data_IF_785639564891
#
_entry.id   IF_785639564891
#
_cell.length_a   1.000
_cell.length_b   1.000
_cell.length_c   1.000
_cell.angle_alpha   90.00
_cell.angle_beta   90.00
_cell.angle_gamma   90.00
#
_symmetry.space_group_name_H-M   'P 1'
#
loop_
_entity.id
_entity.type
_entity.pdbx_description
1 polymer ?
#
# COMPACT_ATOMS: atom_id res chain seq x y z
N UNK A 1 39.30 -24.57 11.04
CA UNK A 1 38.79 -24.05 9.72
C UNK A 1 37.47 -23.76 11.10
N UNK A 2 36.83 -22.69 10.78
CA UNK A 2 35.82 -22.20 11.75
C UNK A 2 34.74 -21.72 10.44
N UNK A 3 33.16 -22.57 10.32
CA UNK A 3 32.75 -22.18 9.78
C UNK A 3 31.82 -20.77 10.42
N UNK A 4 32.18 -19.82 10.11
CA UNK A 4 31.45 -18.75 10.83
C UNK A 4 29.71 -19.11 9.98
N UNK A 5 28.56 -19.12 10.50
CA UNK A 5 27.30 -19.33 10.66
C UNK A 5 27.08 -18.03 9.74
N UNK A 6 26.57 -17.48 8.69
CA UNK A 6 25.64 -16.24 8.24
C UNK A 6 24.39 -15.90 8.97
N UNK A 7 24.51 -15.28 9.54
CA UNK A 7 23.27 -14.41 10.49
C UNK A 7 22.50 -14.18 9.73
N UNK A 8 21.43 -14.32 9.27
CA UNK A 8 20.85 -13.05 8.23
C UNK A 8 20.50 -11.98 9.35
N UNK A 9 21.15 -10.59 8.66
CA UNK A 9 20.65 -9.48 9.00
C UNK A 9 19.60 -9.34 9.34
N UNK A 10 19.05 -8.79 10.91
CA UNK A 10 17.83 -8.20 10.92
C UNK A 10 17.21 -6.93 10.07
N UNK A 11 15.81 -7.58 9.47
CA UNK A 11 15.30 -6.46 8.51
C UNK A 11 15.03 -5.20 9.52
N UNK A 12 15.59 -4.11 9.02
CA UNK A 12 15.81 -2.80 9.71
C UNK A 12 14.29 -2.64 9.93
N UNK A 13 14.24 -1.65 10.83
CA UNK A 13 12.76 -1.22 11.20
C UNK A 13 11.61 -0.97 10.37
N UNK A 14 11.74 -0.07 9.16
CA UNK A 14 11.60 -0.13 8.19
C UNK A 14 11.26 -0.66 6.94
N UNK A 15 11.95 -1.75 6.97
CA UNK A 15 11.74 -2.91 6.36
C UNK A 15 10.58 -3.83 6.87
N UNK A 16 10.90 -4.04 8.56
CA UNK A 16 9.72 -4.75 9.36
C UNK A 16 8.62 -4.36 9.05
N UNK A 17 8.45 -2.65 9.26
CA UNK A 17 6.96 -2.04 8.96
C UNK A 17 6.46 -1.92 7.35
N UNK A 18 7.60 -3.05 6.66
CA UNK A 18 6.95 -3.07 5.03
C UNK A 18 6.17 -4.47 4.73
N UNK A 19 6.97 -5.37 5.78
CA UNK A 19 6.64 -6.63 5.47
C UNK A 19 5.10 -7.14 6.22
N UNK A 20 4.63 -7.51 5.01
CA UNK A 20 3.46 -8.09 5.11
C UNK A 20 3.46 -9.71 5.69
N UNK A 21 2.65 -10.01 7.26
CA UNK A 21 3.19 -11.54 7.51
C UNK A 21 1.47 -12.14 7.93
N UNK A 22 1.73 -13.25 7.13
CA UNK A 22 0.31 -13.74 7.81
C UNK A 22 0.50 -14.92 8.33
N UNK A 23 -0.47 -15.47 9.52
CA UNK A 23 -0.52 -16.33 10.47
C UNK A 23 -1.58 -17.69 10.38
N UNK A 24 -0.94 -18.63 10.40
CA UNK A 24 -2.28 -19.82 10.45
C UNK A 24 -2.76 -20.39 11.91
N UNK A 25 -4.12 -20.18 12.25
CA UNK A 25 -4.67 -20.07 13.17
C UNK A 25 -5.15 -21.29 13.69
N UNK A 26 -5.42 -22.06 12.24
CA UNK A 26 -5.61 -23.67 12.20
C UNK A 26 -5.49 -24.11 11.07
N UNK A 27 -5.44 -25.81 10.77
CA UNK A 27 -5.29 -26.46 10.12
C UNK A 27 -4.05 -26.62 9.69
N UNK A 28 -3.36 -27.33 9.25
CA UNK A 28 -2.14 -27.90 8.35
C UNK A 28 -2.09 -27.39 6.73
N UNK A 29 -2.25 -26.49 6.68
CA UNK A 29 -2.02 -26.12 4.96
C UNK A 29 -0.89 -26.39 4.35
N UNK A 30 -1.08 -26.56 2.81
CA UNK A 30 0.43 -27.40 2.33
C UNK A 30 0.92 -25.67 1.49
N UNK A 31 2.33 -26.06 1.24
CA UNK A 31 3.10 -24.95 1.05
C UNK A 31 2.70 -24.52 -0.23
N UNK A 32 1.81 -25.11 -1.02
CA UNK A 32 1.39 -24.85 -2.31
C UNK A 32 0.01 -23.99 -2.11
N UNK A 33 -0.73 -24.38 -1.19
CA UNK A 33 -1.85 -23.63 -0.35
C UNK A 33 -1.57 -22.55 0.18
N UNK A 34 -0.79 -22.00 0.83
CA UNK A 34 -0.37 -20.74 1.66
C UNK A 34 0.65 -20.00 0.42
N UNK A 35 1.69 -20.26 -0.66
CA UNK A 35 2.03 -19.70 -1.84
C UNK A 35 0.90 -18.88 -2.85
N UNK A 36 -0.27 -19.91 -3.06
CA UNK A 36 -1.67 -19.32 -3.82
C UNK A 36 -2.14 -18.13 -2.66
N UNK A 37 -2.24 -18.48 -1.27
CA UNK A 37 -3.27 -16.94 -0.87
C UNK A 37 -2.02 -15.75 -0.94
N UNK A 38 -1.02 -16.28 -0.52
CA UNK A 38 0.23 -15.18 -0.38
C UNK A 38 0.46 -14.62 -1.98
N UNK A 39 0.40 -15.01 -3.01
CA UNK A 39 0.51 -14.47 -4.27
C UNK A 39 -0.55 -13.62 -4.45
N UNK A 40 -1.95 -14.32 -4.62
CA UNK A 40 -3.45 -13.38 -4.65
C UNK A 40 -3.81 -12.19 -4.10
N UNK A 41 -2.97 -12.29 -2.62
CA UNK A 41 -2.84 -11.13 -1.72
C UNK A 41 -1.77 -10.09 -2.00
N UNK A 42 -0.86 -10.41 -2.62
CA UNK A 42 0.68 -9.55 -3.57
C UNK A 42 -0.24 -9.62 -4.32
N UNK A 43 -0.48 -9.64 -5.63
CA UNK A 43 -1.67 -9.21 -6.82
C UNK A 43 -2.29 -8.58 -5.95
N UNK A 44 -3.18 -8.33 -5.33
CA UNK A 44 -4.35 -7.53 -5.16
C UNK A 44 -3.42 -6.14 -4.44
N UNK A 45 -2.58 -6.66 -3.78
CA UNK A 45 -2.09 -4.82 -3.31
C UNK A 45 -1.58 -4.55 -4.37
N UNK A 46 -0.75 -5.07 -5.11
CA UNK A 46 -0.27 -4.62 -6.15
C UNK A 46 -0.81 -3.39 -7.11
N UNK A 47 -1.87 -4.36 -7.16
CA UNK A 47 -2.97 -3.52 -8.46
C UNK A 47 -3.44 -1.97 -7.84
N UNK A 48 -3.65 -2.16 -6.30
CA UNK A 48 -4.07 -1.27 -5.15
C UNK A 48 -3.10 0.09 -5.43
N UNK A 49 -1.72 -0.30 -5.10
CA UNK A 49 -0.42 0.76 -5.11
C UNK A 49 -0.28 1.38 -6.34
N UNK A 50 -0.54 0.41 -7.63
CA UNK A 50 -0.70 1.05 -8.68
C UNK A 50 -1.38 2.31 -9.35
N UNK A 51 -2.65 1.87 -8.87
CA UNK A 51 -3.74 2.62 -9.04
C UNK A 51 -3.79 3.65 -7.92
N UNK A 52 -2.93 3.66 -6.80
CA UNK A 52 -3.24 4.62 -5.91
C UNK A 52 -2.29 6.05 -6.42
N UNK A 53 -0.98 5.04 -6.92
CA UNK A 53 -0.15 6.06 -7.32
C UNK A 53 -0.30 6.59 -8.69
N UNK A 54 -1.52 6.05 -9.49
CA UNK A 54 -1.93 7.30 -10.42
C UNK A 54 -1.84 8.78 -10.45
N UNK A 55 -1.29 9.52 -10.58
CA UNK A 55 -2.06 11.23 -10.75
C UNK A 55 -3.23 10.84 -11.18
N UNK A 56 -4.68 11.18 -10.46
CA UNK A 56 -5.84 11.46 -11.25
C UNK A 56 -5.96 12.55 -11.96
N UNK A 57 -6.04 12.35 -13.45
CA UNK A 57 -6.59 13.32 -14.23
C UNK A 57 -7.08 14.31 -13.68
N UNK A 58 -7.05 15.97 -13.63
CA UNK A 58 -7.55 17.07 -13.11
C UNK A 58 -9.12 17.01 -13.36
N UNK A 59 -9.95 16.70 -12.34
CA UNK A 59 -11.24 16.27 -12.56
C UNK A 59 -12.13 16.69 -11.38
N UNK A 60 -13.14 17.48 -11.95
CA UNK A 60 -14.31 18.14 -10.65
C UNK A 60 -14.54 17.68 -10.00
N UNK A 61 -14.36 17.70 -8.26
CA UNK A 61 -14.79 16.88 -7.77
C UNK A 61 -16.47 16.85 -7.38
N UNK A 62 -17.27 15.76 -6.84
CA UNK A 62 -18.88 15.91 -6.99
C UNK A 62 -19.15 17.26 -6.17
N UNK A 63 -18.08 17.92 -4.99
CA UNK A 63 -18.48 19.01 -4.23
C UNK A 63 -18.53 20.28 -5.11
N UNK A 64 -17.01 20.32 -5.81
CA UNK A 64 -17.12 21.35 -7.00
C UNK A 64 -18.55 21.62 -7.94
N UNK A 65 -18.58 20.27 -8.30
CA UNK A 65 -19.72 20.18 -9.47
C UNK A 65 -21.27 20.70 -8.99
N UNK A 66 -21.30 20.50 -7.36
CA UNK A 66 -22.68 20.73 -6.42
C UNK A 66 -22.38 21.74 -6.04
N UNK A 67 -21.65 22.81 -5.81
CA UNK A 67 -21.10 23.95 -5.58
C UNK A 67 -22.14 25.22 -6.59
N UNK A 68 -23.13 24.90 -6.50
CA UNK A 68 -24.14 26.25 -7.43
C UNK A 68 -23.72 27.34 -6.99
N UNK A 69 -23.12 27.86 -7.88
CA UNK A 69 -22.87 29.10 -8.13
C UNK A 69 -22.40 30.41 -7.07
N UNK A 70 -22.57 29.90 -5.94
CA UNK A 70 -22.38 31.03 -4.59
C UNK A 70 -21.08 30.86 -4.43
N UNK A 71 -20.22 30.04 -4.23
CA UNK A 71 -18.56 31.32 -3.65
C UNK A 71 -17.60 30.53 -4.87
N UNK A 72 -17.13 31.76 -5.01
CA UNK A 72 -15.62 31.32 -5.66
C UNK A 72 -14.80 30.59 -4.97
N UNK A 73 -14.35 29.38 -5.56
CA UNK A 73 -13.86 28.06 -5.73
C UNK A 73 -12.68 28.86 -4.41
N UNK A 74 -11.71 28.65 -3.06
CA UNK A 74 -10.55 28.47 -2.63
C UNK A 74 -9.52 28.50 -3.42
N UNK A 75 -8.68 30.25 -3.69
CA UNK A 75 -7.44 30.31 -4.91
C UNK A 75 -6.20 29.52 -4.10
N UNK A 76 -5.76 28.40 -3.94
CA UNK A 76 -4.92 27.52 -3.00
C UNK A 76 -3.35 27.72 -3.66
N UNK A 77 -3.29 28.69 -4.87
CA UNK A 77 -1.66 29.11 -5.05
C UNK A 77 -1.76 30.29 -4.18
N UNK A 78 -2.54 30.99 -3.29
CA UNK A 78 -2.36 31.74 -2.46
C UNK A 78 -1.23 31.54 -1.07
N UNK A 79 -1.11 30.66 -0.97
CA UNK A 79 -0.85 29.84 0.02
C UNK A 79 -1.34 29.76 1.84
N UNK A 80 -1.10 29.81 2.45
CA UNK A 80 -1.69 29.66 4.05
C UNK A 80 -0.96 30.49 4.81
N UNK A 81 -1.00 31.95 5.13
CA UNK A 81 0.09 32.62 5.95
C UNK A 81 -0.59 32.77 7.18
#
# INVERSE_FOLDING_TARGET
>A
MSTLADTPDAPSSEDAARTVSAEVLRGDPTPEELAAVVSVVREAYLREAAEALAEPEPRPSAWQISARGLREPLNRDLGWR
#
